data_IF_953549856336
#
_entry.id   IF_953549856336
#
_cell.length_a   1.000
_cell.length_b   1.000
_cell.length_c   1.000
_cell.angle_alpha   90.00
_cell.angle_beta   90.00
_cell.angle_gamma   90.00
#
_symmetry.space_group_name_H-M   'P 1'
#
loop_
_entity.id
_entity.type
_entity.pdbx_description
1 polymer ?
#
# COMPACT_ATOMS: atom_id res chain seq x y z
N UNK A 1 -12.15 9.30 -4.44
CA UNK A 1 -11.39 8.14 -4.03
C UNK A 1 -12.09 6.97 -3.91
N UNK A 2 -11.86 5.92 -4.76
CA UNK A 2 -12.12 4.62 -4.53
C UNK A 2 -10.86 3.69 -3.44
N UNK A 3 -11.71 3.19 -2.57
CA UNK A 3 -10.25 1.55 -1.66
C UNK A 3 -11.42 1.08 -2.07
N UNK A 4 -9.80 -0.36 -2.16
CA UNK A 4 -10.22 -1.91 -2.86
C UNK A 4 -9.18 -2.74 -1.59
N UNK A 5 -10.14 -3.07 -0.93
CA UNK A 5 -8.75 -4.06 0.02
C UNK A 5 -8.17 -5.03 -0.83
N UNK A 6 -7.37 -5.12 -0.52
CA UNK A 6 -6.20 -6.29 -0.85
C UNK A 6 -5.94 -6.97 -0.30
N UNK A 7 -5.82 -7.14 1.10
CA UNK A 7 -6.02 -7.88 2.62
C UNK A 7 -5.75 -6.84 3.49
N UNK A 8 -5.93 -8.45 4.76
CA UNK A 8 -5.22 -7.74 6.12
C UNK A 8 -4.32 -8.86 6.73
N UNK A 9 -4.07 -8.26 8.27
CA UNK A 9 -3.00 -9.71 8.94
C UNK A 9 -3.17 -8.56 9.85
N UNK A 10 -2.67 -9.13 11.01
CA UNK A 10 -2.81 -9.23 12.65
C UNK A 10 -1.48 -9.80 13.01
N UNK A 11 -0.43 -8.65 13.67
CA UNK A 11 1.09 -8.46 13.79
C UNK A 11 0.81 -8.57 15.70
N UNK A 12 0.75 -9.10 16.76
CA UNK A 12 0.83 -9.24 17.79
C UNK A 12 -0.76 -8.61 18.05
N UNK A 13 -0.65 -7.21 18.63
CA UNK A 13 -1.68 -6.55 19.07
C UNK A 13 -2.12 -5.79 17.94
N UNK A 14 -1.50 -5.35 16.45
CA UNK A 14 -1.13 -4.53 15.81
C UNK A 14 -2.51 -4.95 14.35
N UNK A 15 -3.18 -4.83 13.89
CA UNK A 15 -3.94 -4.99 12.35
C UNK A 15 -3.66 -3.65 11.72
N UNK A 16 -2.69 -4.87 10.77
CA UNK A 16 -2.40 -4.41 9.41
C UNK A 16 -3.37 -4.34 7.91
N UNK A 17 -3.80 -3.20 7.48
CA UNK A 17 -4.94 -3.72 6.15
C UNK A 17 -4.09 -2.88 4.82
N UNK A 18 -4.04 -3.89 4.08
CA UNK A 18 -3.20 -3.08 2.85
C UNK A 18 -4.47 -3.09 1.71
N UNK A 19 -4.17 -2.02 0.99
CA UNK A 19 -5.25 -1.39 -0.13
C UNK A 19 -4.74 -0.90 -1.22
N UNK A 20 -5.27 -0.66 -2.42
CA UNK A 20 -5.23 -0.18 -3.39
C UNK A 20 -6.29 1.02 -3.40
N UNK A 21 -6.20 2.24 -3.94
CA UNK A 21 -6.89 3.86 -3.94
C UNK A 21 -6.18 4.10 -5.22
N UNK A 22 -8.01 4.21 -5.93
CA UNK A 22 -7.93 5.24 -7.14
C UNK A 22 -8.14 6.72 -6.65
N UNK A 23 -7.77 7.67 -7.45
CA UNK A 23 -8.11 9.36 -7.29
C UNK A 23 -7.10 9.76 -8.10
N UNK A 24 -8.25 10.59 -9.02
CA UNK A 24 -8.01 11.81 -10.43
C UNK A 24 -6.75 11.11 -11.50
N UNK A 25 -7.76 9.84 -11.58
CA UNK A 25 -6.62 8.75 -12.77
C UNK A 25 -5.35 8.17 -12.57
N UNK A 26 -4.91 8.43 -11.15
CA UNK A 26 -4.14 7.98 -10.76
C UNK A 26 -4.27 6.32 -9.89
N UNK A 27 -3.61 5.74 -9.45
CA UNK A 27 -3.44 4.57 -8.84
C UNK A 27 -2.53 4.43 -7.76
N UNK A 28 -2.60 4.25 -6.32
CA UNK A 28 -1.83 3.98 -5.39
C UNK A 28 -2.03 2.97 -4.24
N UNK A 29 -1.13 2.90 -3.25
CA UNK A 29 -1.59 1.37 -2.29
C UNK A 29 -1.72 2.21 -1.27
N UNK A 30 -2.41 1.49 0.05
CA UNK A 30 -1.84 2.05 1.58
C UNK A 30 -1.65 0.95 1.98
N UNK A 31 -1.26 1.37 3.59
CA UNK A 31 -1.44 0.74 4.62
C UNK A 31 -1.63 0.87 5.93
N UNK A 32 -2.87 0.80 6.19
CA UNK A 32 -3.55 1.33 7.86
C UNK A 32 -3.24 0.22 8.93
N UNK A 33 -2.69 0.73 9.63
CA UNK A 33 -2.29 0.09 10.82
C UNK A 33 -3.29 0.51 12.19
N UNK A 34 -4.34 -0.58 12.44
CA UNK A 34 -5.01 -0.27 13.72
C UNK A 34 -5.50 1.03 14.15
N UNK A 35 -6.25 2.08 13.55
CA UNK A 35 -6.84 3.19 13.62
C UNK A 35 -5.50 4.68 14.00
N UNK A 36 -4.24 4.15 14.06
CA UNK A 36 -3.42 5.16 14.55
C UNK A 36 -2.78 5.49 13.42
N UNK A 37 -2.29 4.65 12.40
CA UNK A 37 -1.63 5.41 11.21
C UNK A 37 -2.12 4.51 10.21
N UNK A 38 -1.74 5.88 9.03
CA UNK A 38 -2.04 5.42 7.97
C UNK A 38 -1.08 6.12 6.58
N UNK A 39 -0.64 5.03 6.21
CA UNK A 39 0.86 5.60 5.01
C UNK A 39 -0.35 5.58 3.73
N UNK A 40 0.17 6.09 2.55
CA UNK A 40 -0.68 5.70 1.23
C UNK A 40 0.59 6.68 0.64
N UNK A 41 0.67 5.94 -1.21
CA UNK A 41 1.30 6.70 -2.15
C UNK A 41 1.06 6.25 -3.35
N UNK A 42 1.07 7.10 -4.22
CA UNK A 42 1.12 6.88 -6.05
C UNK A 42 2.13 5.52 -6.68
N UNK A 43 1.29 5.55 -7.20
CA UNK A 43 2.41 4.12 -7.73
C UNK A 43 2.52 4.57 -9.59
N UNK A 44 3.61 4.13 -9.85
CA UNK A 44 3.90 4.46 -11.51
C UNK A 44 3.65 3.19 -12.15
N UNK A 45 2.56 3.44 -12.95
CA UNK A 45 2.29 1.81 -14.33
C UNK A 45 0.81 1.60 -13.75
N UNK A 46 0.30 2.39 -13.01
CA UNK A 46 -1.40 2.08 -12.69
C UNK A 46 -1.80 1.03 -12.20
N UNK A 47 -3.02 0.14 -12.07
CA UNK A 47 -3.83 -0.26 -11.48
C UNK A 47 -3.19 -1.78 -11.15
N UNK A 48 -2.25 -2.31 -12.16
CA UNK A 48 -2.03 -3.83 -12.10
C UNK A 48 -0.71 -3.41 -11.12
N UNK A 49 0.01 -2.49 -11.13
CA UNK A 49 1.31 -2.29 -10.34
C UNK A 49 0.90 -2.07 -9.33
N UNK A 50 -0.32 -1.60 -8.87
CA UNK A 50 -0.55 -0.81 -7.57
C UNK A 50 -1.08 -2.50 -6.65
N UNK A 51 -1.68 -3.25 -7.38
CA UNK A 51 -2.19 -4.06 -7.11
C UNK A 51 -1.16 -5.20 -6.53
N UNK A 52 0.15 -5.43 -7.48
CA UNK A 52 1.34 -6.31 -7.08
C UNK A 52 2.07 -6.01 -6.37
N UNK A 53 2.62 -4.57 -6.11
CA UNK A 53 2.94 -3.72 -4.90
C UNK A 53 2.04 -4.01 -3.37
N UNK A 54 0.77 -3.84 -3.73
CA UNK A 54 -0.28 -3.92 -2.18
C UNK A 54 -0.08 -5.61 -1.94
N UNK A 55 -0.12 -6.49 -2.57
CA UNK A 55 -0.12 -7.99 -2.12
C UNK A 55 1.79 -8.08 -1.99
N UNK A 56 2.68 -7.78 -2.67
CA UNK A 56 4.00 -7.51 -1.89
C UNK A 56 4.28 -7.07 -0.49
N UNK A 57 3.41 -5.76 -0.14
CA UNK A 57 3.70 -5.21 1.04
C UNK A 57 2.96 -5.95 2.23
N UNK A 58 1.56 -6.68 1.70
CA UNK A 58 0.96 -7.73 2.21
C UNK A 58 1.82 -9.05 3.10
N UNK A 59 2.41 -9.61 2.03
CA UNK A 59 3.37 -10.66 2.16
C UNK A 59 4.82 -10.46 2.66
N UNK A 60 4.71 -8.97 2.96
CA UNK A 60 6.48 -8.73 3.66
C UNK A 60 5.76 -8.42 4.50
N UNK A 61 4.66 -8.08 5.57
CA UNK A 61 4.64 -7.82 6.97
C UNK A 61 4.70 -6.25 6.89
N UNK A 62 4.71 -5.42 5.64
CA UNK A 62 4.74 -3.84 5.61
C UNK A 62 4.45 -2.91 6.77
N UNK A 63 4.85 -2.20 7.48
CA UNK A 63 4.03 -1.30 7.96
C UNK A 63 4.68 0.00 7.43
N UNK A 64 3.55 0.66 7.70
CA UNK A 64 3.31 2.18 6.74
C UNK A 64 4.43 3.03 7.55
N UNK A 65 5.39 2.93 8.11
CA UNK A 65 6.32 3.66 8.54
C UNK A 65 7.42 3.56 7.25
N UNK A 66 7.48 1.97 6.48
CA UNK A 66 8.43 1.90 5.55
C UNK A 66 7.70 2.33 3.76
N UNK A 67 6.42 2.65 3.94
CA UNK A 67 5.96 2.99 2.81
C UNK A 67 6.42 3.95 1.81
N UNK A 68 7.03 4.80 2.09
CA UNK A 68 7.59 5.74 1.39
C UNK A 68 9.22 5.58 0.89
N UNK A 69 9.63 4.54 1.92
CA UNK A 69 11.35 4.49 1.26
C UNK A 69 11.04 2.93 0.19
N UNK A 70 9.97 2.38 0.48
CA UNK A 70 9.78 1.17 -0.89
C UNK A 70 9.23 1.28 -2.50
N UNK A 71 8.53 2.75 -1.60
CA UNK A 71 7.97 3.41 -3.24
C UNK A 71 8.54 4.32 -3.27
N UNK A 72 9.77 5.45 -2.88
CA UNK A 72 11.16 5.51 -3.73
C UNK A 72 11.09 4.68 -4.81
N UNK A 73 11.77 3.73 -4.07
CA UNK A 73 12.79 2.01 -5.13
C UNK A 73 11.66 1.64 -5.94
N UNK A 74 10.51 1.40 -5.89
CA UNK A 74 9.54 1.03 -6.49
C UNK A 74 8.86 2.06 -8.01
N UNK A 75 9.24 3.11 -7.70
CA UNK A 75 8.89 4.53 -8.93
C UNK A 75 10.17 4.65 -9.70
N UNK A 76 11.15 4.13 -8.82
CA UNK A 76 12.64 4.44 -10.19
C UNK A 76 12.31 3.77 -11.40
N UNK A 77 12.27 4.73 -12.70
CA UNK A 77 12.56 4.12 -14.16
C UNK A 77 13.48 3.15 -14.28
N UNK A 78 13.25 2.15 -14.95
CA UNK A 78 14.27 1.00 -15.30
C UNK A 78 15.31 2.01 -15.96
#
# INVERSE_FOLDING_TARGET
MVKEEIGKTAIGNTQLVYYVYSADGSFGVGISETKTETATGTVLGGRKQAVNLANTLLRNLVFPDNLSEILEDYNLPE
#
